data_IF_454133286871
#
_entry.id   IF_454133286871
#
_cell.length_a   1.000
_cell.length_b   1.000
_cell.length_c   1.000
_cell.angle_alpha   90.00
_cell.angle_beta   90.00
_cell.angle_gamma   90.00
#
_symmetry.space_group_name_H-M   'P 1'
#
loop_
_entity.id
_entity.type
_entity.pdbx_description
1 polymer ?
#
# COMPACT_ATOMS: atom_id res chain seq x y z
N UNK A 1 -8.67 -8.15 6.81
CA UNK A 1 -7.31 -7.25 6.50
C UNK A 1 -7.18 -6.14 6.82
N UNK A 2 -6.33 -5.68 6.79
CA UNK A 2 -6.85 -3.78 6.66
C UNK A 2 -5.55 -3.51 5.65
N UNK A 3 -6.01 -2.15 5.13
CA UNK A 3 -5.71 -1.41 4.04
C UNK A 3 -5.03 0.18 4.62
N UNK A 4 -3.83 0.12 5.64
CA UNK A 4 -3.80 1.80 6.18
C UNK A 4 -3.20 2.39 4.60
N UNK A 5 -3.63 3.85 5.20
CA UNK A 5 -3.05 4.77 4.54
C UNK A 5 -2.19 6.01 4.76
N UNK A 6 -0.51 6.17 4.36
CA UNK A 6 -0.40 7.35 4.84
C UNK A 6 -0.53 8.58 4.22
N UNK A 7 -1.20 9.47 5.08
CA UNK A 7 -1.76 10.91 4.62
C UNK A 7 -0.16 12.05 4.69
N UNK A 8 0.05 12.00 3.78
CA UNK A 8 1.05 12.84 3.40
C UNK A 8 0.71 13.94 2.60
N UNK A 9 1.39 15.30 2.60
CA UNK A 9 0.80 16.62 2.13
C UNK A 9 0.44 16.70 0.59
N UNK A 10 1.18 15.89 -0.40
CA UNK A 10 0.72 15.83 -1.84
C UNK A 10 0.24 14.35 -2.27
N UNK A 11 0.33 13.35 -1.04
CA UNK A 11 0.19 11.93 -1.74
C UNK A 11 -0.69 11.68 -0.50
N UNK A 12 -1.40 10.61 -0.87
CA UNK A 12 -1.51 9.09 0.23
C UNK A 12 -0.99 8.07 -0.11
N UNK A 13 -0.12 7.46 0.75
CA UNK A 13 0.46 6.26 0.60
C UNK A 13 -0.09 4.89 0.82
N UNK A 14 -0.75 3.86 0.39
CA UNK A 14 -1.10 2.47 0.88
C UNK A 14 0.53 1.52 1.03
N UNK A 15 0.88 1.67 2.01
CA UNK A 15 2.01 0.59 2.58
C UNK A 15 1.56 -0.38 3.96
N UNK A 16 2.29 -1.51 3.68
CA UNK A 16 1.93 -2.37 5.16
C UNK A 16 0.77 -3.10 5.25
N UNK A 17 0.38 -3.36 3.78
CA UNK A 17 -1.43 -3.84 3.79
C UNK A 17 -1.14 -5.78 4.04
N UNK A 18 -2.72 -5.94 4.96
CA UNK A 18 -2.93 -7.69 4.80
C UNK A 18 -3.78 -7.64 5.07
N UNK A 19 -4.13 -8.52 3.87
CA UNK A 19 -5.43 -9.56 3.42
C UNK A 19 -4.91 -11.12 3.46
N UNK A 20 -5.72 -11.78 4.02
CA UNK A 20 -5.17 -13.22 4.24
C UNK A 20 -5.83 -14.14 2.78
N UNK A 21 -5.05 -15.22 2.84
CA UNK A 21 -4.37 -15.44 1.55
C UNK A 21 -5.98 -15.73 0.40
N UNK A 22 -7.28 -16.47 1.41
CA UNK A 22 -8.43 -16.89 0.75
C UNK A 22 -9.70 -15.82 0.87
N UNK A 23 -9.14 -14.29 1.01
CA UNK A 23 -10.23 -13.49 1.22
C UNK A 23 -9.88 -12.35 0.08
N UNK A 24 -10.06 -12.44 -1.28
CA UNK A 24 -9.37 -11.89 -2.27
C UNK A 24 -10.62 -10.84 -2.35
N UNK A 25 -12.18 -10.99 -2.05
CA UNK A 25 -13.01 -10.67 -2.44
C UNK A 25 -13.21 -9.05 -1.15
N UNK A 26 -12.67 -9.30 -0.02
CA UNK A 26 -12.50 -8.79 1.18
C UNK A 26 -11.26 -7.60 0.81
N UNK A 27 -9.96 -8.20 -0.20
CA UNK A 27 -8.81 -7.65 -0.82
C UNK A 27 -9.44 -6.39 -1.57
N UNK A 28 -10.64 -6.77 -2.85
CA UNK A 28 -11.09 -5.63 -3.58
C UNK A 28 -11.54 -5.08 -3.42
N UNK A 29 -12.63 -5.28 -2.38
CA UNK A 29 -13.48 -4.41 -1.77
C UNK A 29 -12.73 -3.06 -1.04
N UNK A 30 -11.69 -3.54 -0.06
CA UNK A 30 -11.07 -2.82 0.93
C UNK A 30 -10.29 -1.38 -0.12
N UNK A 31 -9.17 -2.32 -1.07
CA UNK A 31 -8.98 -1.69 -1.98
C UNK A 31 -9.71 -0.58 -3.39
N UNK A 32 -10.66 -0.56 -3.53
CA UNK A 32 -12.25 -0.13 -4.13
C UNK A 32 -12.28 1.42 -3.17
N UNK A 33 -12.71 0.84 -1.33
CA UNK A 33 -13.02 1.72 -0.31
C UNK A 33 -11.87 2.89 -0.66
N UNK A 34 -10.75 2.38 -0.27
CA UNK A 34 -9.17 3.61 -0.37
C UNK A 34 -9.48 4.40 -1.35
N UNK A 35 -9.55 3.37 -2.91
CA UNK A 35 -9.45 4.33 -4.19
C UNK A 35 -10.71 5.18 -4.51
N UNK A 36 -11.86 5.25 -4.17
CA UNK A 36 -13.17 6.17 -3.82
C UNK A 36 -13.02 6.91 -3.17
N UNK A 37 -12.01 7.08 -1.83
CA UNK A 37 -11.73 7.87 -0.90
C UNK A 37 -11.35 8.66 -1.20
N UNK A 38 -10.17 8.88 -2.10
CA UNK A 38 -9.17 9.79 -2.42
C UNK A 38 -9.40 10.23 -3.97
N UNK A 39 -10.52 9.66 -4.77
CA UNK A 39 -10.69 10.10 -6.43
C UNK A 39 -11.06 11.88 -6.31
N UNK A 40 -11.37 12.43 -5.25
CA UNK A 40 -12.25 13.43 -5.40
C UNK A 40 -11.00 14.64 -4.29
N UNK A 41 -9.88 13.66 -3.79
CA UNK A 41 -8.87 14.73 -3.42
C UNK A 41 -7.89 15.38 -4.43
N UNK A 42 -7.01 16.27 -4.48
CA UNK A 42 -5.89 16.72 -5.11
C UNK A 42 -4.56 15.94 -4.56
N UNK A 43 -4.62 14.73 -3.70
CA UNK A 43 -3.44 14.02 -3.41
C UNK A 43 -3.45 13.02 -4.53
N UNK A 44 -2.14 12.35 -4.92
CA UNK A 44 -1.49 11.47 -5.70
C UNK A 44 -1.43 10.43 -4.87
N UNK A 45 -2.51 9.09 -5.48
CA UNK A 45 -2.84 7.90 -4.72
C UNK A 45 -1.68 7.01 -4.86
N UNK A 46 -0.68 6.82 -4.27
CA UNK A 46 0.59 5.75 -4.29
C UNK A 46 0.30 4.45 -3.24
N UNK A 47 1.03 3.41 -3.87
CA UNK A 47 1.12 2.29 -3.14
C UNK A 47 1.99 1.41 -3.37
N UNK A 48 3.04 0.86 -2.45
CA UNK A 48 3.85 -0.02 -2.13
C UNK A 48 3.20 -1.68 -2.03
N UNK A 49 3.18 -2.39 -3.32
CA UNK A 49 2.49 -3.35 -3.79
C UNK A 49 3.25 -4.75 -3.27
N UNK A 50 2.65 -6.04 -2.71
CA UNK A 50 3.06 -6.90 -3.12
C UNK A 50 2.81 -7.47 -4.42
N UNK A 51 4.44 -8.40 -4.86
CA UNK A 51 4.18 -8.39 -6.44
C UNK A 51 3.11 -10.05 -6.51
N UNK A 52 2.70 -10.63 -5.80
CA UNK A 52 1.29 -11.26 -6.19
C UNK A 52 0.04 -10.54 -6.10
N UNK A 53 0.04 -9.53 -5.48
CA UNK A 53 -1.26 -8.49 -5.79
C UNK A 53 -1.41 -7.37 -6.61
N UNK A 54 0.07 -7.15 -7.89
CA UNK A 54 0.56 -6.15 -8.70
C UNK A 54 -1.00 -6.25 -9.78
N UNK A 55 -1.67 -6.98 -10.19
CA UNK A 55 -2.59 -7.56 -10.86
C UNK A 55 -3.97 -6.53 -10.27
N UNK A 56 -4.51 -6.35 -9.13
CA UNK A 56 -4.82 -5.66 -8.37
C UNK A 56 -5.27 -4.19 -8.66
N UNK A 57 -4.03 -4.06 -8.37
CA UNK A 57 -3.72 -2.44 -8.79
C UNK A 57 -3.57 -1.82 -9.76
N UNK A 58 -3.02 -2.94 -10.69
CA UNK A 58 -3.34 -2.71 -12.52
C UNK A 58 -4.35 -2.18 -12.74
N UNK A 59 -5.42 -2.82 -12.57
CA UNK A 59 -7.02 -3.09 -12.65
C UNK A 59 -7.71 -1.67 -12.38
N UNK A 60 -7.45 -0.67 -11.01
CA UNK A 60 -7.82 0.05 -10.45
C UNK A 60 -6.81 1.36 -11.13
N UNK A 61 -6.08 1.26 -12.33
CA UNK A 61 -5.54 2.37 -12.58
C UNK A 61 -3.99 2.64 -12.48
N UNK A 62 -3.29 1.92 -11.38
CA UNK A 62 -1.97 2.26 -10.82
C UNK A 62 -1.09 1.65 -11.70
N UNK A 63 0.34 2.19 -11.79
CA UNK A 63 1.49 2.04 -12.63
C UNK A 63 2.47 2.08 -11.73
N UNK A 64 3.64 1.06 -12.43
CA UNK A 64 4.39 0.87 -11.61
C UNK A 64 5.48 2.28 -11.88
N UNK A 65 6.34 2.79 -10.93
CA UNK A 65 6.37 4.03 -10.77
C UNK A 65 8.28 3.55 -10.04
N UNK A 66 8.10 2.58 -9.44
CA UNK A 66 9.55 1.91 -9.02
C UNK A 66 9.41 0.49 -8.63
N UNK A 67 9.95 -0.65 -8.82
CA UNK A 67 10.42 -1.72 -8.07
C UNK A 67 11.46 -2.00 -7.20
N UNK A 68 11.53 -2.48 -5.90
CA UNK A 68 12.30 -3.03 -4.78
C UNK A 68 12.31 -4.20 -4.78
N UNK A 69 13.58 -4.76 -4.54
CA UNK A 69 14.33 -5.86 -3.98
C UNK A 69 13.80 -6.47 -2.46
N UNK A 70 12.65 -6.88 -2.08
CA UNK A 70 12.38 -7.81 -0.89
C UNK A 70 13.30 -7.57 0.43
N UNK A 71 13.24 -6.22 0.60
CA UNK A 71 14.14 -5.52 2.04
C UNK A 71 13.95 -5.82 3.11
N UNK A 72 14.94 -5.75 4.28
CA UNK A 72 14.81 -5.58 5.49
C UNK A 72 15.52 -4.27 6.00
N UNK A 73 15.20 -3.40 6.82
CA UNK A 73 15.86 -2.11 7.39
C UNK A 73 15.83 -2.43 8.82
N UNK A 74 16.94 -2.08 9.04
CA UNK A 74 17.36 -2.53 10.63
C UNK A 74 18.60 -1.37 11.22
N UNK A 75 18.72 -0.76 12.51
CA UNK A 75 19.75 -0.94 13.40
C UNK A 75 19.04 -0.50 15.03
N UNK A 76 20.33 -1.35 15.65
CA UNK A 76 20.13 -1.44 17.20
C UNK A 76 21.25 -0.29 17.64
N UNK A 77 21.59 0.24 19.29
CA UNK A 77 22.60 0.62 20.14
C UNK A 77 21.98 0.27 21.43
N UNK A 78 23.11 -0.51 22.32
CA UNK A 78 22.29 -0.61 23.41
C UNK A 78 23.20 0.67 24.61
N UNK A 79 22.84 1.08 25.50
CA UNK A 79 22.60 2.06 26.27
C UNK A 79 24.10 1.75 27.35
N UNK A 80 25.08 3.17 27.19
CA UNK A 80 26.11 3.19 28.38
C UNK A 80 25.62 2.95 29.71
N UNK A 81 26.20 1.71 30.84
CA UNK A 81 25.84 1.31 31.92
C UNK A 81 25.91 3.26 33.15
#
# INVERSE_FOLDING_TARGET
>A
GFFPVEIRKKSAIINNYYVEEDTKDVFLSLLEAVTNEFLSTEKELEAVVQKPHESYFRTQGFEIVRAWSLYLKMKKTNEEE
#
